data_IF_166875968493
#
_entry.id   IF_166875968493
#
_cell.length_a   1.000
_cell.length_b   1.000
_cell.length_c   1.000
_cell.angle_alpha   90.00
_cell.angle_beta   90.00
_cell.angle_gamma   90.00
#
_symmetry.space_group_name_H-M   'P 1'
#
loop_
_entity.id
_entity.type
_entity.pdbx_description
1 polymer ?
#
# COMPACT_ATOMS: atom_id res chain seq x y z
N UNK A 1 13.80 20.42 16.60
CA UNK A 1 14.38 19.33 16.25
C UNK A 1 12.96 18.38 15.97
N UNK A 2 12.66 17.48 14.84
CA UNK A 2 11.50 16.85 14.38
C UNK A 2 11.76 15.36 14.29
N UNK A 3 11.90 15.09 15.64
CA UNK A 3 11.61 13.50 16.35
C UNK A 3 10.36 13.39 16.40
N UNK A 4 9.20 14.14 16.92
CA UNK A 4 7.83 13.59 17.89
C UNK A 4 7.34 13.39 16.68
N UNK A 5 7.00 13.06 15.28
CA UNK A 5 5.86 13.07 14.39
C UNK A 5 6.06 11.30 14.21
N UNK A 6 6.81 10.59 14.32
CA UNK A 6 6.86 9.04 14.13
C UNK A 6 6.01 8.50 15.22
N UNK A 7 6.49 8.54 16.01
CA UNK A 7 5.60 7.80 17.22
C UNK A 7 3.89 8.06 17.33
N UNK A 8 3.28 9.38 17.37
CA UNK A 8 2.09 9.47 16.88
C UNK A 8 1.52 8.60 15.86
N UNK A 9 1.88 8.68 14.61
CA UNK A 9 1.27 7.68 13.55
C UNK A 9 1.50 6.41 13.57
N UNK A 10 2.31 5.70 14.21
CA UNK A 10 2.60 4.32 14.61
C UNK A 10 1.40 4.26 15.95
N UNK A 11 1.17 4.68 16.62
CA UNK A 11 0.11 4.76 17.66
C UNK A 11 -1.19 4.80 16.93
N UNK A 12 -1.73 5.67 16.27
CA UNK A 12 -2.69 5.74 15.83
C UNK A 12 -3.11 4.57 14.77
N UNK A 13 -1.94 4.01 14.18
CA UNK A 13 -2.22 2.77 13.54
C UNK A 13 -2.07 1.47 14.49
N UNK A 14 -2.06 1.34 15.68
CA UNK A 14 -1.79 0.27 16.32
C UNK A 14 -3.44 0.60 16.87
N UNK A 15 -3.81 1.68 17.68
CA UNK A 15 -5.32 2.08 17.95
C UNK A 15 -6.18 1.61 16.92
N UNK A 16 -6.29 2.34 15.60
CA UNK A 16 -7.25 1.92 14.32
C UNK A 16 -7.24 0.52 13.81
N UNK A 17 -5.67 -0.51 13.64
CA UNK A 17 -5.73 -1.49 13.06
C UNK A 17 -4.83 -0.96 11.82
N UNK A 18 -3.85 -1.81 11.85
CA UNK A 18 -3.41 -1.97 9.99
C UNK A 18 -4.82 -2.40 9.24
N UNK A 19 -5.19 -1.12 8.31
CA UNK A 19 -6.01 -2.05 7.26
C UNK A 19 -4.63 -3.23 6.32
N UNK A 20 -5.76 -4.42 7.04
CA UNK A 20 -5.02 -5.49 6.06
C UNK A 20 -5.06 -5.03 4.46
N UNK A 21 -4.04 -4.60 4.13
CA UNK A 21 -3.60 -4.63 2.58
C UNK A 21 -4.41 -6.03 1.33
N UNK A 22 -5.41 -5.72 0.80
CA UNK A 22 -5.76 -6.71 -0.28
C UNK A 22 -5.02 -6.43 -1.13
N UNK A 23 -4.38 -7.33 -1.44
CA UNK A 23 -3.24 -7.37 -2.68
C UNK A 23 -4.20 -7.56 -3.82
N UNK A 24 -5.43 -8.62 -3.97
CA UNK A 24 -6.03 -8.43 -4.98
C UNK A 24 -6.77 -7.14 -5.28
N UNK A 25 -7.16 -6.53 -4.27
CA UNK A 25 -7.86 -5.01 -4.60
C UNK A 25 -6.80 -4.23 -5.44
N UNK A 26 -6.15 -4.25 -4.56
CA UNK A 26 -4.68 -3.27 -5.06
C UNK A 26 -4.66 -3.44 -6.32
N UNK A 27 -4.20 -4.37 -7.11
CA UNK A 27 -4.40 -5.34 -8.34
C UNK A 27 -5.16 -4.74 -9.05
N UNK A 28 -6.56 -4.78 -9.05
CA UNK A 28 -7.67 -4.45 -9.52
C UNK A 28 -7.89 -2.94 -9.63
N UNK A 29 -7.18 -2.39 -8.84
CA UNK A 29 -7.46 -0.96 -9.00
C UNK A 29 -6.11 -0.02 -9.61
N UNK A 30 -4.88 -0.65 -9.72
CA UNK A 30 -4.34 0.00 -10.64
C UNK A 30 -3.91 0.46 -11.87
N UNK A 31 -4.20 1.56 -12.42
CA UNK A 31 -4.02 2.44 -13.70
C UNK A 31 -2.90 2.14 -14.28
N UNK A 32 -2.47 1.38 -15.33
CA UNK A 32 -1.07 0.85 -16.07
C UNK A 32 -0.88 2.41 -17.41
N UNK A 33 0.32 3.25 -16.79
CA UNK A 33 0.69 4.11 -17.88
C UNK A 33 1.81 3.39 -18.76
N UNK A 34 1.59 3.07 -20.03
CA UNK A 34 2.97 3.15 -20.70
C UNK A 34 3.37 1.09 -20.42
N UNK A 35 2.73 0.94 -19.83
CA UNK A 35 2.91 -0.57 -19.78
C UNK A 35 1.67 -1.21 -19.75
N UNK A 36 1.37 -2.69 -19.53
CA UNK A 36 0.33 -3.60 -19.67
C UNK A 36 0.40 -4.69 -18.30
N UNK A 37 -0.91 -5.50 -18.03
CA UNK A 37 -0.83 -6.48 -17.13
C UNK A 37 -0.45 -7.68 -17.14
N UNK A 38 0.60 -7.89 -18.71
CA UNK A 38 1.23 -9.05 -19.72
C UNK A 38 2.40 -8.31 -19.81
N UNK A 39 2.80 -7.13 -19.41
CA UNK A 39 4.40 -7.59 -19.20
C UNK A 39 5.12 -8.16 -18.46
N UNK A 40 6.31 -8.24 -18.62
CA UNK A 40 7.10 -9.13 -17.57
C UNK A 40 7.64 -8.52 -16.75
N UNK A 41 7.59 -6.99 -16.23
CA UNK A 41 8.23 -6.41 -15.66
C UNK A 41 6.97 -5.64 -14.40
N UNK A 42 5.50 -5.86 -14.81
CA UNK A 42 4.38 -5.98 -14.26
C UNK A 42 4.39 -7.13 -13.58
N UNK A 43 4.91 -8.50 -13.90
CA UNK A 43 4.42 -9.20 -13.75
C UNK A 43 5.08 -9.60 -12.50
N UNK A 44 6.36 -9.17 -12.44
CA UNK A 44 7.54 -9.29 -11.48
C UNK A 44 7.41 -8.43 -10.30
N UNK A 45 6.96 -7.16 -10.53
CA UNK A 45 6.02 -6.26 -9.46
C UNK A 45 5.63 -7.01 -8.93
N UNK A 46 3.90 -7.73 -9.29
CA UNK A 46 3.45 -8.24 -8.25
C UNK A 46 3.42 -9.38 -7.67
N UNK A 47 4.74 -10.29 -8.26
CA UNK A 47 5.20 -11.18 -7.53
C UNK A 47 5.81 -11.30 -6.39
N UNK A 48 6.71 -9.58 -6.28
CA UNK A 48 7.17 -9.22 -4.91
C UNK A 48 6.26 -8.58 -4.22
N UNK A 49 5.16 -8.17 -4.46
CA UNK A 49 4.12 -7.17 -3.82
C UNK A 49 3.32 -8.28 -3.14
N UNK A 50 3.03 -9.45 -3.66
CA UNK A 50 2.42 -10.84 -3.36
C UNK A 50 3.03 -11.92 -1.97
N UNK A 51 4.43 -11.42 -1.94
CA UNK A 51 5.28 -11.95 -1.22
C UNK A 51 5.53 -10.91 -0.05
N UNK A 52 5.27 -9.53 0.00
CA UNK A 52 5.32 -8.82 1.43
C UNK A 52 4.46 -9.05 2.49
N UNK A 53 5.02 -8.65 3.89
CA UNK A 53 4.24 -8.30 5.03
C UNK A 53 3.54 -7.65 4.72
N UNK A 54 2.22 -7.40 5.62
CA UNK A 54 1.33 -6.52 6.02
C UNK A 54 1.69 -5.23 5.95
N UNK A 55 3.32 -5.07 6.91
CA UNK A 55 3.58 -4.33 7.29
C UNK A 55 4.15 -3.74 6.24
N UNK A 56 4.87 -4.39 5.14
CA UNK A 56 5.36 -3.95 4.06
C UNK A 56 4.23 -3.49 2.82
N UNK A 57 3.59 -3.77 3.01
CA UNK A 57 2.34 -3.66 1.96
C UNK A 57 1.77 -2.27 2.54
N UNK A 58 2.02 -1.82 3.76
CA UNK A 58 1.84 -0.64 3.83
C UNK A 58 2.38 0.25 3.76
N UNK A 59 3.91 0.16 4.10
CA UNK A 59 4.36 1.31 4.27
C UNK A 59 4.90 1.13 2.54
N UNK A 60 4.38 0.52 1.37
CA UNK A 60 4.30 0.60 -0.21
C UNK A 60 3.69 1.38 -0.29
N UNK A 61 2.18 0.94 -0.09
CA UNK A 61 0.98 2.22 -0.17
C UNK A 61 0.84 3.50 0.02
N UNK A 62 1.71 3.62 1.60
CA UNK A 62 2.11 5.31 1.48
C UNK A 62 3.03 6.04 1.34
N UNK A 63 4.02 5.06 0.55
CA UNK A 63 5.14 5.60 -0.77
C UNK A 63 4.24 6.02 -1.63
N UNK A 64 3.47 4.92 -2.54
CA UNK A 64 2.40 5.51 -3.91
C UNK A 64 1.86 6.40 -3.51
N UNK A 65 0.71 6.87 -1.90
CA UNK A 65 -0.07 7.33 -1.99
C UNK A 65 0.32 8.93 -1.56
N UNK A 66 1.39 8.41 -0.60
CA UNK A 66 2.12 10.36 -0.10
C UNK A 66 1.03 9.65 1.36
N UNK A 67 0.72 9.32 1.89
CA UNK A 67 -0.29 9.16 2.98
C UNK A 67 -0.44 8.02 2.90
N UNK A 68 -0.11 7.45 5.05
CA UNK A 68 -0.28 6.10 5.19
C UNK A 68 -2.17 5.93 5.30
N UNK A 69 -2.80 6.80 4.93
CA UNK A 69 -4.24 6.86 4.82
C UNK A 69 -4.79 5.45 3.65
N UNK A 70 -5.48 4.13 3.73
CA UNK A 70 -5.97 3.34 3.13
C UNK A 70 -7.15 4.28 3.26
N UNK A 71 -7.89 4.64 2.64
CA UNK A 71 -9.41 4.61 2.21
C UNK A 71 -10.01 3.63 2.97
N UNK A 72 -11.36 4.22 4.00
CA UNK A 72 -11.65 2.73 5.07
C UNK A 72 -12.59 2.53 3.92
N UNK A 73 -13.18 2.47 2.69
CA UNK A 73 -13.82 2.06 1.75
C UNK A 73 -12.76 1.34 0.78
N UNK A 74 -11.70 1.15 0.85
CA UNK A 74 -11.00 0.28 -0.26
C UNK A 74 -9.86 1.37 -1.23
N UNK A 75 -9.52 0.60 -2.43
CA UNK A 75 -8.83 1.21 -3.72
C UNK A 75 -10.15 1.90 -4.46
N UNK A 76 -10.94 1.78 -4.05
CA UNK A 76 -11.81 2.25 -4.91
C UNK A 76 -12.23 3.66 -4.98
N UNK A 77 -12.39 4.48 -6.14
CA UNK A 77 -13.07 5.12 -6.41
C UNK A 77 -14.43 5.00 -7.14
#
# INVERSE_FOLDING_TARGET
ECISFFEAKELELLISGVPEVDVEDFKKNVDYNGYGPGDQIIGWFWEIVEEYSQEDLAKLVQFITGTSKIPVEGFHS
#
